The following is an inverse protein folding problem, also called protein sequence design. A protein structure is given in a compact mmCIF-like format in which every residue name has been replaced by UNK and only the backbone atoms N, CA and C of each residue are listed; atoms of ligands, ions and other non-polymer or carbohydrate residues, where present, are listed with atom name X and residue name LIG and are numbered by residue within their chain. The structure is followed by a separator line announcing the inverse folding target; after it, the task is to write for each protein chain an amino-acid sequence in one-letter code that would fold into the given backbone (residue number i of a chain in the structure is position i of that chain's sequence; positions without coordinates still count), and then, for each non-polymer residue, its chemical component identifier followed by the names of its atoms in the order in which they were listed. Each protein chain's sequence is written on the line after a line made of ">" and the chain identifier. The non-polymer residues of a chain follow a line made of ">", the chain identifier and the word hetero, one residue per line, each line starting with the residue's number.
data_IF_870308678361
#
_entry.id   IF_870308678361
#
_cell.length_a   1.000
_cell.length_b   1.000
_cell.length_c   1.000
_cell.angle_alpha   90.00
_cell.angle_beta   90.00
_cell.angle_gamma   90.00
#
_symmetry.space_group_name_H-M   'P 1'
#
loop_
_entity.id
_entity.type
_entity.pdbx_description
1 polymer ?
#
# COMPACT_ATOMS: atom_id res chain seq x y z
N UNK A 1 -20.62 5.78 23.54
CA UNK A 1 -22.01 5.43 23.05
C UNK A 1 -22.34 4.28 22.39
N UNK A 2 -21.05 3.18 21.75
CA UNK A 2 -21.81 2.20 21.48
C UNK A 2 -22.69 1.42 22.99
N UNK A 3 -21.66 1.14 23.58
CA UNK A 3 -22.31 0.39 24.97
C UNK A 3 -23.45 0.83 25.71
N UNK A 4 -23.56 2.13 25.84
CA UNK A 4 -25.12 2.71 26.27
C UNK A 4 -26.00 2.68 25.88
N UNK A 5 -25.97 2.62 24.18
CA UNK A 5 -27.09 2.40 23.16
C UNK A 5 -27.06 0.28 23.36
N UNK A 6 -26.41 -0.08 23.67
CA UNK A 6 -27.05 -1.58 24.14
C UNK A 6 -27.46 -1.89 25.17
N UNK A 7 -27.08 -0.85 26.19
CA UNK A 7 -27.77 -1.14 27.99
C UNK A 7 -29.00 -0.69 27.43
N UNK A 8 -29.40 0.54 26.86
CA UNK A 8 -30.72 1.08 25.89
C UNK A 8 -31.49 -0.03 25.91
N UNK A 9 -31.49 -1.15 25.09
CA UNK A 9 -32.28 -1.81 24.06
C UNK A 9 -32.28 -3.19 24.95
N UNK A 10 -31.21 -3.60 25.84
CA UNK A 10 -31.43 -4.90 26.64
C UNK A 10 -31.60 -4.25 27.73
N UNK A 11 -32.18 -3.32 28.23
CA UNK A 11 -32.88 -2.73 29.95
C UNK A 11 -34.39 -2.41 29.23
N UNK A 12 -34.42 -1.75 28.34
CA UNK A 12 -35.77 -1.78 27.59
C UNK A 12 -37.03 -3.32 27.42
N UNK A 13 -36.22 -4.25 26.87
CA UNK A 13 -36.81 -4.97 26.42
C UNK A 13 -36.46 -6.11 27.76
N UNK A 14 -35.82 -6.10 28.73
CA UNK A 14 -36.40 -6.35 29.94
C UNK A 14 -37.34 -5.95 30.94
N UNK A 15 -37.63 -4.42 30.68
CA UNK A 15 -38.78 -4.10 31.68
C UNK A 15 -39.84 -4.50 31.00
N UNK A 16 -39.86 -4.33 29.42
CA UNK A 16 -40.94 -5.19 28.76
C UNK A 16 -41.24 -6.76 29.15
N UNK A 17 -40.59 -6.99 29.75
CA UNK A 17 -40.77 -8.83 30.38
C UNK A 17 -40.41 -9.79 29.37
N UNK A 18 -39.34 -9.37 28.16
CA UNK A 18 -38.52 -9.60 27.90
C UNK A 18 -37.14 -11.11 28.09
N UNK A 19 -36.70 -11.91 27.65
CA UNK A 19 -35.66 -12.48 28.31
C UNK A 19 -34.62 -11.83 27.43
N UNK A 20 -33.58 -10.72 28.12
CA UNK A 20 -32.16 -10.22 27.67
C UNK A 20 -31.01 -11.03 28.45
N UNK A 21 -30.41 -11.84 27.90
CA UNK A 21 -29.44 -12.06 28.35
C UNK A 21 -28.04 -10.86 27.59
N UNK A 22 -27.48 -10.53 28.57
CA UNK A 22 -25.88 -9.55 28.22
C UNK A 22 -24.72 -10.30 28.76
N UNK A 23 -24.07 -10.73 27.62
CA UNK A 23 -22.69 -10.85 28.48
C UNK A 23 -21.59 -10.26 27.19
N UNK A 24 -21.16 -9.14 28.50
CA UNK A 24 -20.20 -8.20 27.72
C UNK A 24 -18.82 -8.92 27.15
N UNK A 25 -18.05 -8.37 26.24
CA UNK A 25 -16.62 -8.64 25.13
C UNK A 25 -15.90 -7.99 25.43
N UNK A 26 -14.74 -8.38 25.30
CA UNK A 26 -13.68 -7.29 25.01
C UNK A 26 -12.59 -8.28 23.72
N UNK A 27 -12.88 -7.48 22.91
CA UNK A 27 -11.75 -7.64 21.42
C UNK A 27 -9.85 -7.24 22.25
N UNK A 28 -9.07 -8.13 22.47
CA UNK A 28 -8.20 -8.07 23.34
C UNK A 28 -6.96 -7.89 22.18
N UNK A 29 -6.96 -8.21 21.43
CA UNK A 29 -5.13 -8.32 20.00
C UNK A 29 -5.70 -6.76 19.51
N UNK A 30 -4.50 -6.04 18.63
CA UNK A 30 -4.34 -5.49 17.53
C UNK A 30 -3.20 -4.71 17.87
N UNK A 31 -2.77 -3.38 16.83
CA UNK A 31 -1.92 -2.75 17.00
C UNK A 31 -1.87 -1.59 17.71
N UNK A 32 -3.22 -1.23 18.16
CA UNK A 32 -3.22 0.07 19.29
C UNK A 32 -2.60 -0.21 20.52
N UNK A 33 -2.68 -1.75 21.37
CA UNK A 33 -2.40 -2.49 22.35
C UNK A 33 -0.79 -2.77 22.49
N UNK A 34 -0.22 -2.64 21.13
CA UNK A 34 1.43 -3.36 20.85
C UNK A 34 1.84 -2.12 21.06
N UNK A 35 1.37 -0.56 20.30
CA UNK A 35 1.70 0.45 20.19
C UNK A 35 1.61 1.00 21.38
N UNK A 36 1.12 0.52 22.53
CA UNK A 36 0.84 1.32 23.69
C UNK A 36 2.16 0.80 24.66
N UNK A 37 2.30 -0.61 24.46
CA UNK A 37 3.32 -1.17 24.97
C UNK A 37 4.53 -0.73 24.33
N UNK A 38 5.08 -0.55 23.41
CA UNK A 38 6.15 0.15 22.79
C UNK A 38 6.01 1.74 22.90
N UNK A 39 5.36 2.06 23.29
CA UNK A 39 5.41 3.90 23.52
C UNK A 39 5.85 3.34 25.22
N UNK A 40 5.02 2.86 26.23
CA UNK A 40 5.32 2.75 27.41
C UNK A 40 6.70 2.36 27.46
N UNK A 41 7.14 1.47 27.47
CA UNK A 41 8.53 0.25 27.72
C UNK A 41 9.62 1.13 26.65
N UNK A 42 9.42 1.79 25.95
CA UNK A 42 10.32 3.14 24.21
C UNK A 42 11.13 1.80 24.37
N UNK A 43 10.69 0.47 24.27
CA UNK A 43 11.49 -0.36 22.76
C UNK A 43 10.49 -0.89 22.09
N UNK A 44 10.79 -0.95 20.85
CA UNK A 44 9.76 -1.93 19.59
C UNK A 44 9.77 -2.98 19.81
N UNK A 45 8.56 -3.55 19.30
CA UNK A 45 8.34 -5.38 19.41
C UNK A 45 9.79 -5.91 19.24
N UNK A 46 10.50 -5.60 18.26
CA UNK A 46 11.99 -6.17 17.88
C UNK A 46 12.83 -6.33 18.55
N UNK A 47 13.31 -5.56 19.73
CA UNK A 47 13.90 -5.12 20.85
C UNK A 47 13.37 -6.29 22.09
N UNK A 48 12.52 -7.21 22.09
CA UNK A 48 11.81 -7.69 22.93
C UNK A 48 11.61 -9.27 22.33
N UNK A 49 11.91 -10.17 23.42
CA UNK A 49 11.42 -11.72 22.70
C UNK A 49 10.40 -11.87 22.42
N UNK A 50 9.37 -12.56 21.23
CA UNK A 50 7.96 -12.85 21.35
C UNK A 50 7.62 -13.26 22.46
N UNK A 51 7.35 -14.22 23.48
CA UNK A 51 6.82 -14.11 24.99
C UNK A 51 6.46 -13.05 25.32
N UNK A 52 8.19 -12.84 25.72
CA UNK A 52 7.90 -11.20 26.89
C UNK A 52 6.81 -10.07 26.10
N UNK A 53 7.21 -9.96 25.00
CA UNK A 53 6.20 -8.99 24.21
C UNK A 53 4.55 -9.26 24.61
N UNK A 54 4.34 -10.71 24.06
CA UNK A 54 2.99 -11.11 23.82
C UNK A 54 2.37 -10.86 25.30
N UNK A 55 3.52 -11.12 26.25
CA UNK A 55 2.94 -11.55 27.82
C UNK A 55 2.73 -9.70 28.38
N UNK A 56 3.51 -9.12 27.72
CA UNK A 56 3.13 -7.56 28.23
C UNK A 56 1.85 -7.03 27.61
N UNK A 57 1.66 -7.36 26.76
CA UNK A 57 0.64 -7.09 25.94
C UNK A 57 -1.15 -7.81 26.42
N UNK A 58 -0.78 -8.69 27.31
CA UNK A 58 -1.79 -9.35 27.73
C UNK A 58 -2.46 -8.66 28.82
N UNK A 59 -1.06 -8.63 30.01
CA UNK A 59 -1.01 -8.03 31.14
C UNK A 59 -1.65 -6.26 30.73
N UNK A 60 -1.08 -5.39 29.81
CA UNK A 60 -2.22 -4.33 29.13
C UNK A 60 -3.12 -4.79 29.13
N UNK A 61 -3.81 -5.23 28.08
CA UNK A 61 -5.47 -5.92 27.62
C UNK A 61 -6.04 -6.12 29.30
N UNK A 62 -5.34 -6.91 30.28
CA UNK A 62 -6.32 -7.21 31.45
C UNK A 62 -6.51 -5.78 32.24
N UNK A 63 -5.53 -5.17 32.57
CA UNK A 63 -5.83 -3.81 33.25
C UNK A 63 -6.89 -3.21 32.40
N UNK A 64 -6.45 -3.03 31.60
CA UNK A 64 -7.94 -2.26 30.57
C UNK A 64 -9.77 -2.72 30.36
N UNK A 65 -9.40 -3.99 31.15
CA UNK A 65 -10.92 -5.09 30.89
C UNK A 65 -10.98 -4.25 32.45
N UNK A 66 -10.19 -4.48 33.22
CA UNK A 66 -10.83 -4.51 34.90
C UNK A 66 -11.31 -2.63 34.52
N UNK A 67 -10.36 -1.79 34.69
CA UNK A 67 -10.93 -0.56 34.09
C UNK A 67 -11.89 -0.41 33.47
N UNK A 68 -12.18 -0.50 32.29
CA UNK A 68 -13.49 -0.84 31.97
C UNK A 68 -15.02 -1.49 31.91
N UNK A 69 -14.77 -2.24 32.93
CA UNK A 69 -16.11 -3.22 33.68
C UNK A 69 -16.15 -2.21 34.65
N UNK A 70 -15.15 -1.92 35.63
CA UNK A 70 -15.70 -0.99 36.52
C UNK A 70 -16.40 -0.03 36.39
N UNK A 71 -15.77 1.48 35.10
CA UNK A 71 -16.53 2.04 34.51
C UNK A 71 -17.73 1.81 33.99
N UNK A 72 -18.04 0.54 33.64
CA UNK A 72 -19.70 0.09 32.89
C UNK A 72 -20.75 -0.40 34.55
N UNK A 73 -20.28 -1.01 34.68
CA UNK A 73 -20.86 -1.29 36.61
C UNK A 73 -21.38 0.40 36.83
N UNK A 74 -20.11 1.40 37.24
CA UNK A 74 -20.97 2.52 37.37
C UNK A 74 -21.82 3.27 36.88
N UNK A 75 -21.80 3.38 35.29
CA UNK A 75 -22.83 3.76 34.87
C UNK A 75 -24.58 2.51 34.82
N UNK A 76 -24.15 1.64 35.45
CA UNK A 76 -25.27 1.16 35.61
C UNK A 76 -25.43 -0.08 34.32
N UNK A 77 -24.79 -0.51 33.71
CA UNK A 77 -25.28 -1.46 32.80
C UNK A 77 -25.26 -2.88 33.02
N UNK A 78 -26.01 -3.17 32.97
CA UNK A 78 -26.65 -4.91 33.33
C UNK A 78 -26.11 -6.08 32.41
N UNK A 79 -25.49 -7.21 32.61
CA UNK A 79 -24.48 -7.99 32.47
C UNK A 79 -24.14 -8.49 32.79
N UNK A 80 -23.54 -10.18 32.69
CA UNK A 80 -23.01 -11.15 33.82
C UNK A 80 -21.09 -10.71 33.10
N UNK A 81 -20.98 -9.91 34.47
CA UNK A 81 -19.35 -9.35 34.70
C UNK A 81 -18.64 -10.40 35.41
N UNK A 82 -19.34 -11.67 35.41
CA UNK A 82 -18.53 -12.57 36.38
C UNK A 82 -17.83 -13.81 35.09
N UNK A 83 -18.32 -13.55 34.08
CA UNK A 83 -18.09 -14.88 32.92
C UNK A 83 -18.20 -13.76 31.50
N UNK A 84 -17.71 -12.87 31.49
CA UNK A 84 -17.44 -12.03 30.46
C UNK A 84 -17.15 -12.71 29.40
N UNK A 85 -16.92 -12.36 27.78
CA UNK A 85 -16.06 -12.66 26.79
C UNK A 85 -14.74 -12.15 25.85
N UNK A 86 -14.07 -13.12 26.00
CA UNK A 86 -12.58 -12.16 25.97
C UNK A 86 -11.92 -13.05 25.06
N UNK A 87 -11.48 -12.17 23.63
CA UNK A 87 -10.70 -12.93 22.35
C UNK A 87 -9.19 -13.87 23.01
N UNK A 88 -8.92 -12.94 23.68
CA UNK A 88 -7.38 -13.46 24.40
C UNK A 88 -7.51 -14.75 25.40
N UNK A 89 -8.67 -15.01 25.10
CA UNK A 89 -8.70 -16.43 26.32
C UNK A 89 -8.39 -17.64 25.32
N UNK A 90 -7.75 -18.96 26.28
CA UNK A 90 -7.34 -20.02 25.30
C UNK A 90 -8.25 -20.42 24.66
N UNK A 91 -9.69 -20.63 25.30
CA UNK A 91 -10.24 -21.60 24.46
C UNK A 91 -10.98 -20.73 23.18
N UNK A 92 -10.90 -19.64 23.28
CA UNK A 92 -11.55 -18.24 22.11
C UNK A 92 -10.00 -18.81 20.95
N UNK A 93 -8.87 -18.92 21.41
CA UNK A 93 -8.36 -18.66 20.49
C UNK A 93 -8.13 -20.26 19.51
N UNK A 94 -8.56 -21.26 20.36
CA UNK A 94 -8.80 -22.79 20.26
C UNK A 94 -9.68 -23.26 19.22
N UNK A 95 -11.02 -21.86 19.49
CA UNK A 95 -12.47 -22.15 18.50
C UNK A 95 -11.76 -21.06 16.71
N UNK A 96 -10.97 -20.21 17.47
CA UNK A 96 -10.72 -19.56 16.29
C UNK A 96 -9.81 -20.47 15.23
N UNK A 97 -8.65 -20.88 15.44
CA UNK A 97 -8.17 -22.07 15.05
C UNK A 97 -8.62 -23.49 14.17
N UNK A 98 -9.82 -24.21 14.92
CA UNK A 98 -10.03 -24.32 14.57
C UNK A 98 -11.37 -24.47 13.18
N UNK A 99 -11.66 -22.82 13.71
CA UNK A 99 -12.81 -22.63 12.25
C UNK A 99 -11.42 -21.89 11.32
N UNK A 100 -10.89 -21.60 11.44
CA UNK A 100 -9.66 -21.51 10.49
C UNK A 100 -9.47 -22.71 9.34
N UNK A 101 -9.16 -23.83 10.52
CA UNK A 101 -8.70 -25.00 9.39
C UNK A 101 -10.16 -25.84 8.75
N UNK A 102 -11.03 -25.62 9.33
CA UNK A 102 -12.32 -26.16 8.64
C UNK A 102 -12.39 -25.38 7.24
N UNK A 103 -12.16 -23.94 7.46
CA UNK A 103 -12.14 -23.30 6.30
C UNK A 103 -11.26 -23.76 4.74
N UNK A 104 -9.89 -23.95 5.23
CA UNK A 104 -8.66 -24.49 4.89
C UNK A 104 -9.20 -25.65 3.90
N UNK A 105 -9.80 -26.72 5.14
CA UNK A 105 -10.38 -27.86 4.13
C UNK A 105 -11.47 -28.14 3.03
N UNK A 106 -12.53 -27.22 3.63
CA UNK A 106 -13.10 -25.93 2.23
C UNK A 106 -12.59 -25.85 1.63
N UNK A 107 -11.16 -25.09 1.17
CA UNK A 107 -10.84 -24.81 -0.13
C UNK A 107 -10.68 -23.28 0.18
N UNK A 108 -11.66 -22.84 1.33
CA UNK A 108 -12.10 -21.23 1.11
C UNK A 108 -10.64 -20.16 1.43
N UNK A 109 -9.50 -21.11 1.98
CA UNK A 109 -8.05 -20.28 2.05
C UNK A 109 -7.06 -21.53 1.34
N UNK A 110 -6.10 -20.64 1.15
CA UNK A 110 -5.27 -20.59 0.02
C UNK A 110 -3.86 -19.85 0.20
N UNK A 111 -2.72 -20.12 0.09
CA UNK A 111 -1.29 -19.40 0.63
C UNK A 111 -1.78 -18.83 -1.45
N UNK A 112 -1.33 -17.41 -1.10
CA UNK A 112 -1.04 -16.72 -2.26
C UNK A 112 -0.34 -15.54 -2.44
N UNK A 113 0.30 -14.79 -3.54
CA UNK A 113 1.34 -13.47 -3.56
C UNK A 113 0.11 -12.19 -3.49
N UNK A 114 0.30 -11.75 -2.82
CA UNK A 114 -0.63 -9.87 -3.15
C UNK A 114 0.49 -9.04 -2.43
N UNK A 115 0.25 -7.73 -3.11
CA UNK A 115 0.89 -6.78 -3.03
C UNK A 115 -0.16 -6.34 -1.35
N UNK A 116 0.68 -5.94 -0.30
CA UNK A 116 -0.09 -4.99 1.21
C UNK A 116 0.95 -4.23 1.62
N UNK A 117 -0.18 -3.44 2.25
CA UNK A 117 0.52 -1.81 3.08
C UNK A 117 1.50 -2.30 3.94
N UNK A 118 2.77 -2.20 4.09
CA UNK A 118 3.69 -2.61 4.67
C UNK A 118 3.61 -1.39 6.08
N UNK A 119 4.36 -1.60 7.05
CA UNK A 119 4.30 -0.56 7.77
C UNK A 119 5.92 -0.53 7.95
N UNK A 120 7.46 -0.43 8.54
CA UNK A 120 8.07 -0.74 8.93
C UNK A 120 8.58 -0.32 10.32
N UNK A 121 7.83 0.65 10.87
CA UNK A 121 7.85 0.71 12.69
C UNK A 121 7.14 0.01 13.24
N UNK A 122 5.81 -0.58 12.88
CA UNK A 122 5.58 -1.50 13.20
C UNK A 122 5.65 -2.94 13.20
N UNK A 123 6.39 -3.09 11.94
CA UNK A 123 6.73 -4.24 11.44
C UNK A 123 5.84 -5.36 10.74
N UNK A 124 4.94 -4.90 10.66
CA UNK A 124 3.44 -5.70 10.28
C UNK A 124 3.21 -5.17 9.01
N UNK A 125 2.12 -5.70 8.30
CA UNK A 125 0.54 -5.07 7.19
C UNK A 125 -0.52 -4.72 7.76
N UNK A 126 -0.95 -3.68 7.07
CA UNK A 126 -2.08 -2.99 7.95
C UNK A 126 -3.12 -3.05 6.88
N UNK A 127 -4.17 -2.97 7.65
CA UNK A 127 -5.74 -2.87 6.88
C UNK A 127 -5.89 -1.70 6.29
N UNK A 128 -6.78 -1.31 5.24
CA UNK A 128 -6.64 0.02 4.45
C UNK A 128 -7.65 0.47 5.08
N UNK A 129 -8.07 0.16 6.57
CA UNK A 129 -8.84 1.33 7.26
C UNK A 129 -8.06 1.56 8.20
N UNK A 130 -6.15 1.31 8.25
CA UNK A 130 -5.47 1.76 8.87
C UNK A 130 -4.62 2.92 8.62
N UNK A 131 -5.15 3.16 7.03
CA UNK A 131 -4.29 3.88 6.55
C UNK A 131 -4.70 5.22 6.40
N UNK A 132 -3.55 6.21 6.61
CA UNK A 132 -4.34 7.67 6.23
C UNK A 132 -3.29 8.27 5.56
N UNK A 133 -4.10 8.98 4.64
CA UNK A 133 -3.16 9.59 3.04
C UNK A 133 -3.27 10.67 3.36
N UNK A 134 -2.03 11.65 2.71
CA UNK A 134 -1.98 12.99 3.41
C UNK A 134 -1.11 13.16 2.07
N UNK A 135 -1.36 15.11 1.63
CA UNK A 135 -0.24 15.98 0.75
C UNK A 135 1.47 15.32 1.18
N UNK A 136 2.56 14.92 0.53
CA UNK A 136 4.13 15.22 1.10
C UNK A 136 4.27 14.99 -0.82
N UNK A 137 5.79 15.83 -0.05
CA UNK A 137 6.66 16.20 -0.99
C UNK A 137 7.59 15.23 -1.53
N UNK A 138 7.68 15.04 -2.84
CA UNK A 138 9.19 13.94 -2.93
C UNK A 138 9.82 14.59 -3.76
N UNK A 139 11.31 14.30 -4.04
CA UNK A 139 11.43 14.13 -5.51
C UNK A 139 11.06 13.25 -6.21
N UNK A 140 11.19 14.20 -7.53
CA UNK A 140 11.15 13.46 -8.65
C UNK A 140 12.30 13.63 -9.95
N UNK A 141 12.34 12.33 -10.73
CA UNK A 141 13.34 12.74 -11.75
C UNK A 141 12.40 12.32 -12.97
N UNK A 142 13.13 13.03 -13.98
CA UNK A 142 13.09 12.48 -15.51
C UNK A 142 14.44 12.24 -15.90
N UNK A 143 14.17 11.05 -16.74
CA UNK A 143 15.63 10.08 -17.06
C UNK A 143 15.48 9.80 -18.84
N UNK A 144 16.66 9.99 -19.07
CA UNK A 144 16.86 9.71 -20.48
C UNK A 144 17.34 8.30 -20.69
N UNK A 145 17.15 7.45 -22.15
CA UNK A 145 17.34 6.34 -22.31
C UNK A 145 17.32 6.03 -23.44
N UNK A 146 18.89 5.64 -24.00
CA UNK A 146 19.23 6.02 -25.19
C UNK A 146 18.27 5.03 -25.95
N UNK A 147 17.98 5.26 -27.44
CA UNK A 147 17.56 4.26 -27.82
C UNK A 147 18.79 3.58 -28.40
N UNK A 148 18.18 2.16 -28.64
CA UNK A 148 19.20 0.76 -28.75
C UNK A 148 18.47 0.43 -30.29
N UNK A 149 17.49 -0.10 -30.00
CA UNK A 149 16.95 -1.11 -31.24
C UNK A 149 15.62 -0.62 -31.60
N UNK A 150 15.23 0.33 -33.05
CA UNK A 150 14.06 0.70 -33.46
C UNK A 150 13.18 -0.23 -34.61
N UNK A 151 13.88 -1.47 -34.74
CA UNK A 151 13.57 -1.97 -35.41
C UNK A 151 13.43 -1.81 -36.93
N UNK A 152 14.33 -1.08 -37.28
CA UNK A 152 14.19 -0.26 -38.80
C UNK A 152 13.19 0.82 -38.86
N UNK A 153 12.51 1.52 -37.52
CA UNK A 153 10.98 2.27 -38.31
C UNK A 153 11.65 3.58 -38.42
N UNK A 154 12.44 4.00 -37.63
CA UNK A 154 13.38 5.17 -37.02
C UNK A 154 14.13 5.38 -38.34
N UNK A 155 14.87 5.18 -38.91
CA UNK A 155 16.32 5.17 -39.62
C UNK A 155 16.35 6.47 -40.14
N UNK A 156 15.15 7.49 -40.41
CA UNK A 156 15.07 8.59 -40.90
C UNK A 156 15.75 10.02 -39.91
N UNK A 157 15.69 9.14 -38.54
CA UNK A 157 16.48 10.25 -37.60
C UNK A 157 17.72 9.28 -36.79
N UNK A 158 18.68 10.07 -36.64
CA UNK A 158 19.97 9.74 -35.38
C UNK A 158 19.93 9.10 -34.26
N UNK A 159 19.68 7.89 -34.38
CA UNK A 159 19.10 6.60 -33.24
C UNK A 159 20.38 7.15 -32.08
N UNK A 160 21.50 7.33 -32.50
CA UNK A 160 22.93 7.67 -31.38
C UNK A 160 22.44 9.22 -30.55
N UNK A 161 21.23 10.17 -30.91
CA UNK A 161 21.22 10.94 -30.34
C UNK A 161 19.87 11.23 -29.83
N UNK A 162 19.22 9.65 -29.88
CA UNK A 162 17.59 10.08 -29.74
C UNK A 162 17.42 8.95 -27.92
N UNK A 163 16.16 9.84 -27.50
CA UNK A 163 16.58 8.72 -25.99
C UNK A 163 14.58 9.08 -25.83
N UNK A 164 14.30 8.48 -24.90
CA UNK A 164 12.81 7.45 -24.50
C UNK A 164 13.16 8.74 -22.83
N UNK A 165 12.20 9.58 -22.66
CA UNK A 165 12.12 9.96 -21.76
C UNK A 165 11.25 9.15 -20.46
N UNK A 166 11.50 9.03 -19.24
CA UNK A 166 10.58 8.52 -18.68
C UNK A 166 10.63 9.40 -17.25
N UNK A 167 9.54 9.01 -16.35
CA UNK A 167 9.35 10.09 -15.10
C UNK A 167 9.13 9.24 -14.17
N UNK A 168 9.61 9.14 -13.00
CA UNK A 168 9.82 8.20 -11.65
C UNK A 168 9.87 9.20 -10.39
N UNK A 169 8.60 9.18 -9.37
CA UNK A 169 9.30 9.18 -7.60
C UNK A 169 9.96 8.64 -7.49
N UNK A 170 10.32 6.79 -7.78
CA UNK A 170 11.05 6.08 -6.75
C UNK A 170 12.34 5.70 -7.40
N UNK A 171 13.32 6.64 -7.58
CA UNK A 171 14.84 6.15 -8.11
C UNK A 171 15.03 5.47 -7.75
N UNK A 172 15.08 4.66 -6.61
CA UNK A 172 15.73 3.22 -6.12
C UNK A 172 15.43 1.75 -7.05
N UNK A 173 14.04 1.81 -7.61
CA UNK A 173 13.61 1.20 -8.38
C UNK A 173 14.43 1.29 -10.37
N UNK A 174 14.89 2.01 -10.45
CA UNK A 174 15.85 2.33 -11.74
C UNK A 174 16.77 1.21 -12.38
N UNK A 175 17.55 0.48 -10.75
CA UNK A 175 18.54 -0.81 -11.72
C UNK A 175 17.80 -1.85 -11.66
N UNK A 176 16.87 -1.68 -11.16
CA UNK A 176 15.82 -3.09 -11.45
C UNK A 176 14.77 -2.79 -12.94
N UNK A 177 14.84 -2.03 -13.48
CA UNK A 177 13.82 -1.72 -14.38
C UNK A 177 14.35 -2.72 -15.71
N UNK A 178 13.58 -3.24 -16.13
CA UNK A 178 13.11 -4.20 -17.24
C UNK A 178 11.99 -3.46 -18.68
N UNK A 179 11.32 -2.57 -18.63
CA UNK A 179 10.54 -2.29 -19.52
C UNK A 179 10.24 -0.54 -19.41
N UNK A 180 9.80 0.18 -20.81
CA UNK A 180 9.36 1.07 -20.71
C UNK A 180 7.91 1.22 -21.32
N UNK A 181 6.97 1.36 -20.50
CA UNK A 181 5.44 1.25 -20.81
C UNK A 181 4.81 2.36 -21.22
N UNK A 182 4.52 2.13 -22.55
CA UNK A 182 3.86 3.47 -23.46
C UNK A 182 1.99 3.03 -23.31
N UNK A 183 1.55 4.10 -23.72
CA UNK A 183 -0.01 4.11 -23.61
C UNK A 183 -0.66 3.46 -25.49
N UNK A 184 -1.28 2.21 -25.49
CA UNK A 184 -1.11 1.91 -27.48
C UNK A 184 -1.61 3.46 -28.06
N UNK A 185 -2.41 3.95 -27.66
CA UNK A 185 -3.12 4.59 -28.14
C UNK A 185 -2.94 6.09 -27.94
N UNK A 186 -2.26 6.82 -27.40
CA UNK A 186 -1.74 8.00 -27.17
C UNK A 186 -0.67 8.34 -27.96
N UNK A 187 -0.58 10.16 -28.16
CA UNK A 187 0.24 10.25 -29.12
C UNK A 187 1.92 10.24 -28.54
N UNK A 188 2.84 9.66 -29.27
CA UNK A 188 4.45 10.64 -28.65
C UNK A 188 4.87 11.28 -29.83
N UNK A 189 5.87 12.17 -29.25
CA UNK A 189 6.57 12.92 -30.10
C UNK A 189 7.84 12.95 -30.07
N UNK A 190 8.90 13.08 -31.29
CA UNK A 190 10.01 13.05 -31.48
C UNK A 190 10.64 14.82 -31.90
N UNK A 191 11.07 14.78 -30.37
CA UNK A 191 11.24 16.59 -30.12
C UNK A 191 12.87 16.95 -30.15
N UNK A 192 13.49 17.35 -31.20
CA UNK A 192 14.59 18.03 -31.29
C UNK A 192 14.95 19.00 -30.32
N UNK A 193 15.55 18.79 -29.44
CA UNK A 193 15.88 19.91 -28.47
C UNK A 193 17.14 20.63 -29.21
N UNK A 194 17.34 21.60 -28.94
CA UNK A 194 18.65 22.89 -29.22
C UNK A 194 19.90 22.22 -29.00
N UNK A 195 20.04 21.48 -28.34
CA UNK A 195 21.11 20.89 -27.56
C UNK A 195 21.63 19.48 -28.53
N UNK A 196 20.62 19.30 -29.99
CA UNK A 196 21.00 18.24 -30.48
C UNK A 196 20.16 16.95 -30.67
N UNK A 197 19.74 17.16 -29.28
CA UNK A 197 19.52 15.75 -28.91
C UNK A 197 17.92 15.52 -29.10
N UNK A 198 17.30 14.07 -29.20
CA UNK A 198 16.35 14.10 -29.65
C UNK A 198 15.65 13.34 -28.48
N UNK A 199 14.51 13.89 -28.14
CA UNK A 199 13.34 12.94 -26.89
C UNK A 199 12.16 12.23 -27.41
N UNK A 200 11.93 11.76 -26.85
CA UNK A 200 10.69 10.83 -27.18
C UNK A 200 9.89 11.10 -25.66
N UNK A 201 8.65 11.28 -26.14
CA UNK A 201 7.58 11.53 -24.56
C UNK A 201 6.19 11.84 -25.00
N UNK A 202 5.10 11.19 -24.12
CA UNK A 202 3.87 11.68 -24.56
C UNK A 202 3.75 13.33 -24.95
N UNK A 203 3.09 13.84 -25.97
CA UNK A 203 2.87 14.60 -26.32
C UNK A 203 2.08 15.73 -25.69
N UNK A 204 0.88 15.17 -24.65
CA UNK A 204 0.47 16.04 -23.60
C UNK A 204 1.02 16.49 -22.59
N UNK A 205 2.60 15.91 -22.47
CA UNK A 205 3.43 16.10 -21.25
C UNK A 205 4.63 16.73 -22.06
N UNK A 206 4.55 17.21 -23.32
CA UNK A 206 6.10 17.86 -23.65
C UNK A 206 6.33 19.08 -23.60
N UNK A 207 5.88 20.22 -23.76
CA UNK A 207 6.19 21.37 -23.16
C UNK A 207 6.46 21.69 -21.49
N UNK A 208 6.02 20.70 -20.86
CA UNK A 208 6.21 20.52 -19.58
C UNK A 208 7.29 19.94 -18.96
N UNK A 209 8.28 19.10 -19.94
CA UNK A 209 9.17 17.91 -19.98
C UNK A 209 10.11 18.83 -20.25
N UNK A 210 10.30 19.48 -21.69
CA UNK A 210 11.18 20.48 -22.60
C UNK A 210 11.23 21.01 -21.15
N UNK A 211 10.26 22.26 -20.90
CA UNK A 211 10.82 23.52 -19.74
C UNK A 211 11.75 23.40 -18.59
N UNK A 212 11.17 22.01 -18.15
CA UNK A 212 12.04 21.19 -16.84
C UNK A 212 13.26 20.60 -17.52
N UNK A 213 13.24 20.16 -18.46
CA UNK A 213 14.77 20.00 -18.96
C UNK A 213 15.65 21.69 -19.38
N UNK A 214 15.08 22.30 -19.32
CA UNK A 214 15.89 23.72 -19.25
C UNK A 214 16.05 24.72 -21.03
N UNK A 215 15.27 23.66 -21.79
CA UNK A 215 14.85 23.94 -22.86
C UNK A 215 13.50 24.82 -23.85
N UNK A 216 14.27 25.80 -24.19
CA UNK A 216 13.31 26.87 -24.69
C UNK A 216 13.29 26.98 -25.73
N UNK A 217 13.88 26.27 -27.00
CA UNK A 217 14.14 25.66 -28.48
C UNK A 217 13.75 24.65 -28.80
N UNK A 218 12.93 24.09 -29.36
CA UNK A 218 12.73 22.90 -29.63
C UNK A 218 11.53 22.78 -30.85
N UNK A 219 11.92 21.46 -31.77
CA UNK A 219 10.89 21.00 -32.71
C UNK A 219 10.44 19.97 -32.81
N UNK A 220 9.24 19.65 -33.18
CA UNK A 220 8.88 18.51 -33.31
C UNK A 220 8.70 17.52 -34.42
N UNK A 221 9.86 16.78 -34.54
CA UNK A 221 10.05 15.76 -35.98
C UNK A 221 9.13 14.95 -36.45
N UNK A 222 8.50 14.20 -35.62
CA UNK A 222 7.64 13.13 -36.06
C UNK A 222 6.35 13.05 -34.73
N UNK A 223 6.00 12.18 -35.01
CA UNK A 223 4.33 12.23 -34.28
C UNK A 223 3.98 10.76 -34.30
N UNK A 224 4.02 9.65 -33.49
CA UNK A 224 3.77 8.20 -33.56
C UNK A 224 2.40 7.57 -32.65
N UNK A 225 1.42 6.85 -32.80
CA UNK A 225 1.22 6.03 -31.69
C UNK A 225 1.65 5.40 -30.72
N UNK A 226 1.44 5.41 -29.31
CA UNK A 226 2.30 4.69 -28.64
C UNK A 226 2.62 3.11 -29.23
N UNK A 227 1.77 2.38 -29.55
CA UNK A 227 1.92 1.11 -30.43
C UNK A 227 2.89 0.84 -31.34
N UNK A 228 3.21 2.19 -32.31
CA UNK A 228 4.14 2.49 -33.02
C UNK A 228 5.84 1.74 -32.26
N UNK A 229 5.84 2.02 -31.30
CA UNK A 229 7.51 2.23 -30.17
C UNK A 229 7.04 0.56 -30.15
N UNK A 230 5.97 -0.34 -30.06
CA UNK A 230 6.59 -2.02 -29.59
C UNK A 230 7.21 -2.59 -29.59
N UNK A 231 8.18 -3.26 -28.94
CA UNK A 231 9.22 -4.35 -28.82
C UNK A 231 10.73 -3.75 -29.00
N UNK A 232 10.34 -2.17 -29.45
CA UNK A 232 11.51 -1.49 -29.74
C UNK A 232 12.53 -1.65 -28.32
N UNK A 233 13.81 -1.43 -28.59
CA UNK A 233 14.63 -1.45 -27.13
C UNK A 233 15.32 -0.22 -27.06
N UNK A 234 15.39 0.16 -25.54
CA UNK A 234 16.65 1.04 -24.94
C UNK A 234 17.57 0.44 -23.92
N UNK A 235 18.35 1.22 -24.48
CA UNK A 235 19.63 1.29 -23.31
C UNK A 235 19.08 1.63 -21.88
N UNK A 236 19.87 0.73 -20.76
CA UNK A 236 19.69 1.55 -19.61
C UNK A 236 20.27 2.26 -19.35
N UNK A 237 20.33 3.68 -18.43
CA UNK A 237 21.14 4.89 -18.58
C UNK A 237 22.76 4.14 -17.88
N UNK A 238 22.20 3.54 -17.08
CA UNK A 238 23.79 3.02 -16.19
C UNK A 238 23.96 1.70 -16.07
N UNK A 239 22.94 0.78 -16.29
CA UNK A 239 23.29 -0.35 -16.41
C UNK A 239 23.66 -0.99 -18.07
N UNK A 240 24.49 -2.33 -17.60
CA UNK A 240 24.85 -2.87 -19.36
C UNK A 240 23.70 -3.77 -19.25
N UNK A 241 22.26 -3.39 -19.37
CA UNK A 241 21.37 -3.73 -20.01
C UNK A 241 20.32 -2.87 -21.31
N UNK A 242 19.08 -3.66 -21.81
CA UNK A 242 17.83 -3.27 -22.10
C UNK A 242 17.01 -3.18 -21.41
N UNK A 243 15.89 -2.04 -21.96
CA UNK A 243 14.48 -2.08 -21.32
C UNK A 243 13.85 -2.08 -22.85
N UNK A 244 12.85 -2.87 -22.50
CA UNK A 244 12.10 -2.98 -23.86
C UNK A 244 10.91 -2.03 -23.33
N UNK A 245 10.44 -1.99 -24.54
CA UNK A 245 9.00 -0.73 -24.83
C UNK A 245 7.87 -2.04 -25.41
N UNK A 246 6.89 -1.81 -24.17
CA UNK A 246 5.98 -2.46 -24.19
C UNK A 246 4.32 -1.37 -23.82
N UNK A 247 3.28 -1.93 -24.64
CA UNK A 247 2.21 -1.19 -24.66
C UNK A 247 1.08 -1.41 -22.96
N UNK A 248 0.78 -0.54 -22.22
CA UNK A 248 0.00 -1.00 -20.92
C UNK A 248 -0.85 0.02 -21.63
N UNK A 249 -2.12 -0.20 -21.18
CA UNK A 249 -3.36 0.49 -21.18
C UNK A 249 -3.73 1.26 -19.97
N UNK A 250 -2.79 1.03 -18.45
CA UNK A 250 -3.15 1.81 -17.45
C UNK A 250 -2.10 2.84 -17.30
N UNK A 251 -1.13 3.20 -18.80
CA UNK A 251 -0.19 4.54 -18.45
C UNK A 251 -1.20 5.66 -19.22
N UNK A 252 -0.94 6.95 -18.18
CA UNK A 252 -1.75 7.88 -18.41
C UNK A 252 -0.43 9.11 -18.47
#
# INVERSE_FOLDING_TARGET
>A
LNKTLKDFIVRSHAMMGYYTPYVPGWDNHGLPIERAIETSKKKLNKDMSVPEFRKACEEFAEDFIQKQMGGFKRLGVVGDWEHPYRTMDKHFEAQEVKVFGRMFDKGYIYKGLKPVTWCPYCVTAVAEADIEYKDDTCTTVYVKFPMKDDLGKLSQFDLSKTYFVIWTTTIWTLPGNLAICLHPRDTYVLVKAENGETYIMAEALMDKVMHIGGFENYEVLARYPGSFFENMLAQHPFMDKTSRLVNAEYVT
#
